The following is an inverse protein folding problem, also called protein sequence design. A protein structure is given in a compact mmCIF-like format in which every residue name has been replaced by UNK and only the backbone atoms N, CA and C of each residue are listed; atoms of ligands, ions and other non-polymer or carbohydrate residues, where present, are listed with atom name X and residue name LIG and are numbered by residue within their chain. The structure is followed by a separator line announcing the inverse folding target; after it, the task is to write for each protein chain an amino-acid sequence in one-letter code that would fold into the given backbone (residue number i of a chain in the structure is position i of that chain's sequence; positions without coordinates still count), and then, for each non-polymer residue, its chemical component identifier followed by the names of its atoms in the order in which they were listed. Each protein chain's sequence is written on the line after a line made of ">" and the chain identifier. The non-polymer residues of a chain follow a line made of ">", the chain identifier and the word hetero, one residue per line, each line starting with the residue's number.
data_IF_477386483416
#
_entry.id   IF_477386483416
#
_cell.length_a   1.000
_cell.length_b   1.000
_cell.length_c   1.000
_cell.angle_alpha   90.00
_cell.angle_beta   90.00
_cell.angle_gamma   90.00
#
_symmetry.space_group_name_H-M   'P 1'
#
loop_
_entity.id
_entity.type
_entity.pdbx_description
1 polymer ?
#
# COMPACT_ATOMS: atom_id res chain seq x y z
N UNK A 1 40.25 16.44 2.60
CA UNK A 1 39.34 16.63 1.79
C UNK A 1 38.46 15.25 1.42
N UNK A 2 36.60 15.31 2.33
CA UNK A 2 36.22 14.00 1.52
C UNK A 2 36.08 14.68 0.23
N UNK A 3 36.41 13.29 -0.66
CA UNK A 3 35.80 13.93 -2.72
C UNK A 3 34.07 13.52 -2.25
N UNK A 4 33.66 14.56 -3.97
CA UNK A 4 32.26 14.45 -3.78
C UNK A 4 32.18 13.12 -3.97
N UNK A 5 32.48 12.26 -4.39
CA UNK A 5 32.67 10.75 -4.87
C UNK A 5 31.98 10.25 -3.28
N UNK A 6 33.00 10.47 -2.07
CA UNK A 6 32.58 10.36 -0.27
C UNK A 6 31.48 10.63 0.05
N UNK A 7 31.27 11.92 -0.31
CA UNK A 7 29.91 12.67 0.04
C UNK A 7 28.80 12.05 -0.66
N UNK A 8 28.72 11.60 -2.03
CA UNK A 8 27.41 10.58 -2.31
C UNK A 8 27.28 9.60 -2.09
N UNK A 9 28.57 8.50 -1.73
CA UNK A 9 28.56 7.60 -1.24
C UNK A 9 28.24 7.17 0.28
N UNK A 10 28.26 8.05 0.75
CA UNK A 10 28.07 8.15 2.49
C UNK A 10 26.60 8.41 2.45
N UNK A 11 26.16 9.58 2.02
CA UNK A 11 24.50 9.56 1.21
C UNK A 11 23.95 8.50 1.28
N UNK A 12 24.13 7.76 0.13
CA UNK A 12 23.79 6.49 -0.50
C UNK A 12 23.25 5.25 1.00
N UNK A 13 23.93 5.34 1.55
CA UNK A 13 24.24 4.41 2.33
C UNK A 13 23.87 4.83 4.19
N UNK A 14 23.70 5.93 4.37
CA UNK A 14 22.96 6.42 5.57
C UNK A 14 22.08 5.48 5.76
N UNK A 15 21.56 5.26 7.12
CA UNK A 15 20.48 4.26 7.41
C UNK A 15 18.98 5.25 7.17
N UNK A 16 18.21 4.46 6.48
CA UNK A 16 16.64 4.59 6.19
C UNK A 16 15.80 4.38 7.29
N UNK A 17 14.82 5.01 7.85
CA UNK A 17 14.13 4.69 8.90
C UNK A 17 13.09 3.78 8.28
N UNK A 18 12.85 2.68 8.68
CA UNK A 18 11.41 1.88 8.24
C UNK A 18 10.16 2.07 8.71
N UNK A 19 10.46 2.13 10.28
CA UNK A 19 9.41 2.16 11.55
C UNK A 19 8.57 3.38 11.87
N UNK A 20 7.78 4.05 11.32
CA UNK A 20 7.58 5.46 11.47
C UNK A 20 6.51 5.56 11.54
N UNK A 21 5.47 6.58 12.05
CA UNK A 21 3.95 6.62 11.95
C UNK A 21 3.73 6.91 10.75
N UNK A 22 2.67 6.55 10.25
CA UNK A 22 1.68 6.51 8.96
C UNK A 22 0.92 7.39 9.30
N UNK A 23 0.17 8.31 8.12
CA UNK A 23 -1.10 8.20 8.08
C UNK A 23 -2.37 7.00 8.13
N UNK A 24 -3.44 7.52 9.44
CA UNK A 24 -4.16 6.20 9.45
C UNK A 24 -5.04 6.59 8.28
N UNK A 25 -5.94 5.47 8.33
CA UNK A 25 -7.19 5.51 7.03
C UNK A 25 -8.74 6.36 7.99
N UNK A 26 -8.65 7.48 7.61
CA UNK A 26 -10.23 8.12 7.95
C UNK A 26 -11.22 7.33 7.58
N UNK A 27 -12.05 6.88 8.33
CA UNK A 27 -13.40 7.10 8.19
C UNK A 27 -14.46 7.80 9.07
N UNK A 28 -15.60 8.38 8.34
CA UNK A 28 -16.21 9.18 8.43
C UNK A 28 -17.37 8.53 9.15
N UNK A 29 -17.84 7.31 9.37
CA UNK A 29 -18.67 6.92 9.75
C UNK A 29 -19.59 5.22 9.43
N UNK A 30 -20.34 4.82 9.54
CA UNK A 30 -20.78 3.34 9.34
C UNK A 30 -21.01 3.60 7.80
N UNK A 31 -20.59 2.55 7.12
CA UNK A 31 -20.90 2.60 5.43
C UNK A 31 -19.83 3.92 4.80
N UNK A 32 -18.87 4.44 5.25
CA UNK A 32 -18.03 4.99 4.53
C UNK A 32 -17.22 4.60 3.76
N UNK A 33 -16.50 3.09 4.38
CA UNK A 33 -15.48 2.89 3.40
C UNK A 33 -15.49 1.31 3.84
N UNK A 34 -15.45 0.34 2.52
CA UNK A 34 -15.08 -0.71 2.58
C UNK A 34 -13.37 -1.04 1.86
N UNK A 35 -12.94 -2.28 2.44
CA UNK A 35 -11.79 -2.45 1.99
C UNK A 35 -11.70 -4.22 1.26
N UNK A 36 -11.03 -4.21 0.19
CA UNK A 36 -11.13 -5.79 -0.06
C UNK A 36 -9.52 -5.92 -0.42
N UNK A 37 -9.52 -7.43 -0.36
CA UNK A 37 -8.30 -7.95 -1.21
C UNK A 37 -8.76 -9.21 -1.28
N UNK A 38 -7.90 -10.26 -1.95
CA UNK A 38 -7.69 -11.51 -2.58
C UNK A 38 -7.18 -12.17 -1.89
N UNK A 39 -7.23 -13.37 -0.93
CA UNK A 39 -6.31 -14.35 -0.19
C UNK A 39 -6.09 -15.39 -1.55
N UNK A 40 -4.76 -15.83 -1.39
CA UNK A 40 -4.40 -17.03 -2.21
C UNK A 40 -4.29 -18.32 -1.26
N UNK A 41 -5.13 -19.31 -1.43
CA UNK A 41 -4.96 -21.03 -0.88
C UNK A 41 -5.04 -21.77 -2.31
N UNK A 42 -4.19 -21.23 -3.04
CA UNK A 42 -4.29 -21.91 -4.61
C UNK A 42 -3.47 -23.78 -3.89
N UNK A 43 -2.40 -24.39 -3.04
CA UNK A 43 -2.17 -25.17 -3.07
C UNK A 43 -3.18 -26.57 -2.51
N UNK A 44 -4.13 -25.83 -1.83
CA UNK A 44 -5.38 -26.56 -1.22
C UNK A 44 -6.55 -26.78 -2.26
N UNK A 45 -6.08 -26.02 -3.63
CA UNK A 45 -7.48 -26.20 -4.64
C UNK A 45 -8.55 -27.24 -4.96
N UNK A 46 -7.46 -28.67 -5.18
CA UNK A 46 -7.76 -29.71 -5.27
C UNK A 46 -8.66 -30.36 -4.80
N UNK A 47 -8.48 -30.29 -3.21
CA UNK A 47 -9.66 -30.90 -2.25
C UNK A 47 -10.82 -29.76 -1.88
N UNK A 48 -10.84 -28.48 -2.23
CA UNK A 48 -11.72 -27.40 -1.99
C UNK A 48 -12.48 -26.67 -3.83
N UNK A 49 -12.85 -27.95 -4.05
CA UNK A 49 -13.49 -28.03 -5.07
C UNK A 49 -12.98 -27.09 -6.45
N UNK A 50 -12.14 -27.11 -7.04
CA UNK A 50 -11.08 -26.40 -7.18
C UNK A 50 -11.17 -24.34 -7.11
N UNK A 51 -11.85 -24.17 -6.02
CA UNK A 51 -11.73 -22.76 -5.33
C UNK A 51 -9.41 -22.55 -5.12
N UNK A 52 -9.29 -21.56 -5.25
CA UNK A 52 -8.36 -21.32 -5.32
C UNK A 52 -7.98 -19.90 -4.30
N UNK A 53 -8.89 -18.93 -4.25
CA UNK A 53 -8.89 -17.87 -3.38
C UNK A 53 -10.28 -17.85 -2.60
N UNK A 54 -9.59 -16.58 -1.56
CA UNK A 54 -11.20 -16.26 -1.23
C UNK A 54 -10.63 -14.49 -0.74
N UNK A 55 -12.07 -14.06 -1.86
CA UNK A 55 -12.32 -12.62 -1.66
C UNK A 55 -12.75 -11.96 -0.23
N UNK A 56 -11.78 -11.06 0.60
CA UNK A 56 -12.24 -10.44 1.55
C UNK A 56 -12.52 -9.31 1.32
N UNK A 57 -13.55 -8.98 1.96
CA UNK A 57 -14.01 -7.44 2.26
C UNK A 57 -14.13 -7.06 3.76
N UNK A 58 -13.32 -5.92 3.92
CA UNK A 58 -13.86 -5.57 5.85
C UNK A 58 -14.61 -4.41 5.51
N UNK A 59 -15.85 -4.30 6.47
CA UNK A 59 -16.34 -2.60 6.65
C UNK A 59 -15.31 -1.72 7.39
N UNK A 60 -14.58 -0.77 6.98
CA UNK A 60 -13.51 -0.08 8.01
C UNK A 60 -14.20 0.50 9.18
N UNK A 61 -15.54 0.73 9.01
CA UNK A 61 -16.00 1.27 10.56
C UNK A 61 -16.15 0.38 11.59
N UNK A 62 -17.30 -0.64 11.32
CA UNK A 62 -17.73 -1.63 12.11
C UNK A 62 -16.74 -3.29 12.77
N UNK A 63 -15.60 -3.18 11.39
CA UNK A 63 -14.85 -4.12 11.30
C UNK A 63 -15.34 -5.25 10.67
N UNK A 64 -16.73 -5.57 10.35
CA UNK A 64 -17.54 -6.33 10.08
C UNK A 64 -16.66 -6.93 8.74
N UNK A 65 -16.37 -8.71 9.05
CA UNK A 65 -15.92 -8.86 7.51
C UNK A 65 -17.21 -10.07 6.40
N UNK A 66 -17.14 -9.51 5.39
CA UNK A 66 -17.45 -10.86 4.19
C UNK A 66 -16.47 -11.74 3.69
N UNK A 67 -16.25 -12.73 3.36
CA UNK A 67 -15.65 -13.57 2.65
C UNK A 67 -16.64 -14.73 1.77
N UNK A 68 -15.89 -14.69 0.55
CA UNK A 68 -16.36 -15.43 -0.67
C UNK A 68 -15.24 -16.24 -1.20
N UNK A 69 -15.46 -17.57 -1.56
CA UNK A 69 -14.75 -18.58 -2.45
C UNK A 69 -14.98 -18.08 -3.87
N UNK A 70 -13.01 -18.18 -4.40
CA UNK A 70 -13.79 -17.85 -5.75
C UNK A 70 -12.59 -18.82 -5.98
N UNK A 71 -12.77 -19.23 -7.67
CA UNK A 71 -12.28 -20.35 -8.18
C UNK A 71 -11.04 -19.93 -9.16
N UNK A 72 -10.82 -18.65 -10.23
CA UNK A 72 -10.14 -17.71 -10.69
C UNK A 72 -9.64 -16.45 -10.68
N UNK A 73 -9.10 -15.89 -10.60
CA UNK A 73 -8.24 -14.48 -10.17
C UNK A 73 -8.29 -13.62 -11.69
N UNK A 74 -9.95 -14.40 -12.21
CA UNK A 74 -10.92 -13.32 -13.73
C UNK A 74 -11.45 -12.25 -12.61
N UNK A 75 -11.97 -10.55 -13.66
CA UNK A 75 -12.42 -10.12 -13.37
C UNK A 75 -13.58 -10.37 -13.42
N UNK A 76 -14.38 -11.37 -14.25
CA UNK A 76 -15.52 -11.95 -14.17
C UNK A 76 -15.94 -12.85 -12.69
N UNK A 77 -15.08 -13.52 -12.18
CA UNK A 77 -15.50 -14.22 -11.02
C UNK A 77 -14.97 -13.68 -9.88
N UNK A 78 -14.38 -12.45 -9.65
CA UNK A 78 -14.29 -11.71 -8.54
C UNK A 78 -15.41 -10.46 -8.32
N UNK A 79 -16.22 -10.25 -9.52
CA UNK A 79 -17.08 -9.45 -10.05
C UNK A 79 -18.37 -10.00 -8.70
N UNK A 80 -18.42 -11.53 -9.67
CA UNK A 80 -19.53 -12.57 -9.43
C UNK A 80 -19.65 -12.44 -7.49
N UNK A 81 -18.12 -12.74 -7.25
CA UNK A 81 -18.33 -12.88 -5.61
C UNK A 81 -18.80 -11.28 -4.82
N UNK A 82 -18.04 -10.03 -5.64
CA UNK A 82 -18.34 -8.93 -4.42
C UNK A 82 -19.75 -8.74 -5.24
N UNK A 83 -20.48 -9.39 -6.05
CA UNK A 83 -21.94 -9.12 -6.11
C UNK A 83 -22.69 -9.59 -5.57
N UNK A 84 -22.37 -10.89 -4.76
CA UNK A 84 -22.92 -11.61 -4.22
C UNK A 84 -22.67 -11.05 -2.52
N UNK A 85 -21.58 -10.96 -1.99
CA UNK A 85 -21.45 -9.74 -0.83
C UNK A 85 -22.29 -8.54 -1.01
N UNK A 86 -22.23 -7.78 -2.10
CA UNK A 86 -22.88 -6.16 -1.83
C UNK A 86 -24.80 -6.71 -1.39
N UNK A 87 -25.23 -8.11 -2.41
CA UNK A 87 -26.29 -8.01 -1.69
C UNK A 87 -26.77 -8.48 -0.79
N UNK A 88 -25.79 -8.85 0.10
CA UNK A 88 -26.22 -9.14 1.83
C UNK A 88 -26.08 -7.98 2.61
N UNK A 89 -25.27 -6.94 2.29
CA UNK A 89 -24.69 -5.74 2.89
C UNK A 89 -26.39 -4.49 3.31
N UNK A 90 -26.88 -4.66 3.94
CA UNK A 90 -28.06 -3.84 4.74
C UNK A 90 -28.00 -2.34 3.86
N UNK A 91 -26.97 -1.44 3.98
CA UNK A 91 -26.34 -0.45 3.14
C UNK A 91 -25.43 -0.76 2.52
N UNK A 92 -25.35 0.01 1.26
CA UNK A 92 -24.11 0.22 0.18
C UNK A 92 -22.79 1.09 0.69
N UNK A 93 -21.56 0.68 0.88
CA UNK A 93 -20.84 1.72 1.01
C UNK A 93 -20.25 2.77 0.23
N UNK A 94 -20.24 3.65 0.56
CA UNK A 94 -19.55 5.06 -0.51
C UNK A 94 -18.75 4.74 -1.19
N UNK A 95 -17.87 4.11 -0.37
CA UNK A 95 -16.31 3.87 -0.79
C UNK A 95 -15.88 2.61 -0.69
N UNK A 96 -14.87 2.33 -1.44
CA UNK A 96 -14.43 0.67 -1.61
C UNK A 96 -12.58 0.98 -1.96
N UNK A 97 -12.14 0.62 -1.34
CA UNK A 97 -10.24 0.52 -1.30
C UNK A 97 -10.10 -0.56 -1.46
N UNK A 98 -8.96 -0.69 -2.33
CA UNK A 98 -8.01 -2.42 -3.33
C UNK A 98 -7.19 -1.94 -3.23
N UNK A 99 -5.65 -2.60 -3.28
CA UNK A 99 -4.35 -2.64 -3.74
C UNK A 99 -4.84 -2.19 -5.65
N UNK A 100 -3.43 -2.77 -6.50
CA UNK A 100 -3.66 -1.86 -8.06
C UNK A 100 -4.16 -3.36 -8.99
N UNK A 101 -4.15 -4.55 -8.35
CA UNK A 101 -5.02 -5.79 -8.37
C UNK A 101 -5.20 -5.75 -9.93
N UNK A 102 -5.60 -6.35 -11.03
CA UNK A 102 -6.09 -6.65 -11.89
C UNK A 102 -7.02 -6.68 -12.51
N UNK A 103 -7.35 -7.79 -10.96
CA UNK A 103 -8.76 -8.27 -11.31
C UNK A 103 -10.01 -7.47 -10.73
N UNK A 104 -9.61 -6.06 -9.98
CA UNK A 104 -10.50 -5.12 -10.16
C UNK A 104 -10.63 -3.77 -10.41
N UNK A 105 -9.75 -3.89 -11.87
CA UNK A 105 -9.49 -2.36 -12.41
C UNK A 105 -9.47 -3.21 -13.84
N UNK A 106 -11.06 -3.73 -14.13
CA UNK A 106 -11.54 -4.52 -15.15
C UNK A 106 -13.15 -3.67 -15.60
N UNK A 107 -13.26 -3.76 -16.94
CA UNK A 107 -14.74 -3.66 -17.00
C UNK A 107 -16.17 -3.90 -16.00
N UNK A 108 -16.15 -5.29 -16.04
CA UNK A 108 -17.36 -6.16 -15.16
C UNK A 108 -17.23 -5.14 -13.90
N UNK A 109 -16.12 -5.35 -13.10
CA UNK A 109 -16.00 -4.76 -12.01
C UNK A 109 -16.32 -3.31 -11.89
N UNK A 110 -15.44 -2.36 -12.80
CA UNK A 110 -16.29 -1.39 -12.90
C UNK A 110 -17.65 -0.83 -13.35
N UNK A 111 -18.28 -1.87 -13.97
CA UNK A 111 -19.61 -2.03 -14.52
C UNK A 111 -20.66 -1.69 -12.83
N UNK A 112 -20.43 -2.90 -12.09
CA UNK A 112 -20.64 -3.62 -10.84
C UNK A 112 -20.77 -2.25 -10.22
N UNK A 113 -19.40 -2.13 -9.49
CA UNK A 113 -19.00 -0.69 -8.91
C UNK A 113 -19.88 0.52 -8.96
N UNK A 114 -20.31 1.02 -10.46
CA UNK A 114 -21.17 2.24 -11.38
C UNK A 114 -22.46 1.96 -10.69
N UNK A 115 -22.85 1.03 -10.83
CA UNK A 115 -24.31 0.03 -10.86
C UNK A 115 -24.78 0.26 -8.81
N UNK A 116 -23.69 0.05 -8.02
CA UNK A 116 -24.06 0.38 -6.97
C UNK A 116 -23.76 2.08 -6.74
N UNK A 117 -23.30 2.98 -7.36
CA UNK A 117 -22.73 4.15 -6.89
C UNK A 117 -22.01 4.72 -5.91
N UNK A 118 -20.56 3.09 -6.52
CA UNK A 118 -19.60 3.22 -4.98
C UNK A 118 -18.39 3.73 -5.82
N UNK A 119 -17.79 4.91 -4.74
CA UNK A 119 -16.32 5.02 -5.63
C UNK A 119 -15.55 4.26 -5.25
N UNK A 120 -14.37 4.33 -5.99
CA UNK A 120 -13.70 2.77 -6.15
C UNK A 120 -12.26 3.10 -6.65
N UNK A 121 -11.43 2.96 -5.89
CA UNK A 121 -10.35 3.51 -5.62
C UNK A 121 -8.55 3.06 -5.11
N UNK A 122 -7.97 3.03 -5.49
CA UNK A 122 -6.41 2.47 -4.89
C UNK A 122 -5.29 3.38 -4.28
N UNK A 123 -4.58 3.26 -3.24
CA UNK A 123 -4.13 3.96 -3.02
C UNK A 123 -2.54 3.83 -3.42
N UNK A 124 -1.49 4.55 -3.82
CA UNK A 124 -0.45 4.29 -4.56
C UNK A 124 0.68 4.73 -3.03
N UNK A 125 0.93 3.56 -2.09
CA UNK A 125 1.50 3.12 -1.22
C UNK A 125 2.29 1.36 -0.83
N UNK A 126 3.77 1.63 -0.38
CA UNK A 126 4.54 0.66 -0.24
C UNK A 126 3.38 -0.56 1.00
N UNK A 127 2.36 -0.21 1.69
CA UNK A 127 1.87 -0.57 2.86
C UNK A 127 0.19 -0.40 2.15
N UNK A 128 -0.54 -0.99 1.13
CA UNK A 128 -2.04 -0.57 0.73
C UNK A 128 -2.86 -1.28 2.20
N UNK A 129 -4.03 -0.68 1.80
CA UNK A 129 -5.03 -1.34 2.32
C UNK A 129 -4.66 -2.24 4.10
N UNK A 130 -3.98 -1.56 4.76
CA UNK A 130 -3.07 -2.36 6.04
C UNK A 130 -4.41 -2.61 7.09
N UNK A 131 -6.07 -2.05 7.15
CA UNK A 131 -6.86 -3.16 7.92
C UNK A 131 -7.28 -4.25 6.77
N UNK A 132 -7.26 -4.14 6.13
CA UNK A 132 -7.94 -5.64 5.24
C UNK A 132 -6.48 -6.84 5.61
N UNK A 133 -5.56 -5.96 5.06
CA UNK A 133 -3.66 -6.72 5.18
C UNK A 133 -4.03 -7.71 6.76
N UNK A 134 -4.56 -7.03 7.78
CA UNK A 134 -4.61 -7.32 8.97
C UNK A 134 -5.87 -8.79 9.59
N UNK A 135 -6.88 -8.38 8.73
CA UNK A 135 -7.86 -9.10 8.69
C UNK A 135 -7.12 -10.48 8.25
N UNK A 136 -7.00 -10.45 6.41
CA UNK A 136 -6.22 -11.71 6.23
C UNK A 136 -5.53 -12.57 6.96
N UNK A 137 -4.66 -11.91 7.60
CA UNK A 137 -3.96 -12.55 8.97
C UNK A 137 -4.82 -13.12 9.75
N UNK A 138 -5.69 -12.45 10.58
CA UNK A 138 -6.36 -12.92 12.18
C UNK A 138 -7.45 -14.52 10.96
N UNK A 139 -7.63 -14.09 9.66
CA UNK A 139 -9.13 -15.55 9.04
C UNK A 139 -8.07 -16.05 9.14
N UNK A 140 -6.28 -16.15 8.43
CA UNK A 140 -5.72 -17.14 7.84
C UNK A 140 -5.15 -17.89 9.18
N UNK A 141 -5.27 -17.15 10.42
CA UNK A 141 -4.62 -17.65 11.80
C UNK A 141 -5.98 -18.68 12.13
N UNK A 142 -7.11 -18.56 11.80
CA UNK A 142 -8.35 -19.19 12.48
C UNK A 142 -8.29 -20.17 11.44
N UNK A 143 -8.34 -20.43 10.23
CA UNK A 143 -8.32 -21.39 9.41
C UNK A 143 -7.17 -22.17 9.51
N UNK A 144 -5.92 -22.10 9.81
CA UNK A 144 -4.86 -22.91 9.93
C UNK A 144 -4.76 -23.68 11.24
N UNK A 145 -5.53 -22.64 12.41
CA UNK A 145 -6.21 -23.79 13.41
C UNK A 145 -6.83 -24.89 12.93
N UNK A 146 -8.01 -24.32 12.44
CA UNK A 146 -8.92 -25.20 11.83
C UNK A 146 -8.16 -26.81 10.92
N UNK A 147 -7.31 -26.20 10.20
CA UNK A 147 -6.50 -27.43 9.40
C UNK A 147 -5.65 -28.24 10.55
N UNK A 148 -4.94 -27.94 11.24
CA UNK A 148 -4.49 -28.49 12.63
C UNK A 148 -5.27 -29.29 13.26
N UNK A 149 -6.71 -29.11 13.66
CA UNK A 149 -7.50 -29.47 14.33
C UNK A 149 -8.45 -31.01 13.78
N UNK A 150 -8.81 -30.35 12.08
CA UNK A 150 -8.96 -31.58 11.28
C UNK A 150 -8.24 -32.46 10.22
N UNK A 151 -7.15 -32.37 11.04
CA UNK A 151 -5.95 -32.86 10.06
C UNK A 151 -6.03 -32.72 8.12
N UNK A 152 -6.51 -31.70 7.82
CA UNK A 152 -6.99 -31.64 6.19
C UNK A 152 -6.93 -29.88 6.38
N UNK A 153 -6.61 -29.75 4.94
CA UNK A 153 -6.76 -28.37 4.54
C UNK A 153 -8.04 -28.06 3.62
N UNK A 154 -9.38 -28.71 3.83
CA UNK A 154 -10.63 -28.49 3.48
C UNK A 154 -11.16 -27.26 3.93
N UNK A 155 -10.71 -26.43 3.64
CA UNK A 155 -11.61 -24.21 3.81
C UNK A 155 -12.91 -24.34 3.99
N UNK A 156 -13.10 -24.74 2.52
CA UNK A 156 -14.49 -23.93 1.63
C UNK A 156 -15.40 -24.33 2.93
N UNK A 157 -16.07 -25.38 3.51
CA UNK A 157 -16.51 -25.84 4.57
C UNK A 157 -16.83 -25.28 5.81
N UNK A 158 -15.32 -25.00 5.89
CA UNK A 158 -15.43 -24.14 7.63
C UNK A 158 -15.57 -21.84 7.39
N UNK A 159 -15.07 -21.56 5.82
CA UNK A 159 -15.34 -20.75 5.88
C UNK A 159 -16.05 -20.01 5.99
N UNK A 160 -17.35 -19.83 5.84
CA UNK A 160 -18.46 -18.87 6.88
C UNK A 160 -18.50 -18.92 8.08
N UNK A 161 -18.10 -20.14 8.97
CA UNK A 161 -17.95 -20.24 10.40
C UNK A 161 -16.97 -19.35 11.24
N UNK A 162 -15.73 -19.43 10.49
CA UNK A 162 -14.70 -18.71 10.61
C UNK A 162 -15.03 -16.86 10.54
N UNK A 163 -16.08 -16.67 9.78
CA UNK A 163 -16.34 -15.69 9.26
C UNK A 163 -17.42 -15.12 10.87
N UNK A 164 -17.87 -15.56 10.49
CA UNK A 164 -19.05 -16.14 11.67
C UNK A 164 -18.68 -15.78 13.31
N UNK A 165 -17.72 -16.51 13.44
CA UNK A 165 -16.71 -16.81 14.90
C UNK A 165 -16.03 -15.27 14.96
N UNK A 166 -15.85 -14.97 13.93
CA UNK A 166 -14.59 -13.65 13.60
C UNK A 166 -15.57 -12.28 14.03
N UNK A 167 -17.04 -12.42 13.40
CA UNK A 167 -17.84 -10.95 13.23
C UNK A 167 -18.01 -11.34 14.88
N UNK A 168 -18.39 -12.45 15.29
CA UNK A 168 -19.28 -12.16 16.67
C UNK A 168 -18.26 -12.47 17.75
N UNK A 169 -16.85 -12.22 17.80
CA UNK A 169 -15.93 -11.51 18.56
C UNK A 169 -15.52 -10.52 18.96
N UNK A 170 -15.84 -9.85 19.99
CA UNK A 170 -15.15 -8.48 20.97
C UNK A 170 -13.91 -8.43 20.12
N UNK A 171 -14.43 -6.87 19.09
CA UNK A 171 -12.88 -6.72 18.59
C UNK A 171 -12.28 -5.27 19.22
N UNK A 172 -10.43 -5.59 19.56
CA UNK A 172 -10.15 -4.63 20.70
C UNK A 172 -10.56 -3.12 19.99
N UNK A 173 -10.32 -2.64 18.88
CA UNK A 173 -10.47 -1.03 18.58
C UNK A 173 -11.56 -0.74 19.17
N UNK A 174 -12.97 -1.59 18.25
CA UNK A 174 -13.77 -0.82 18.38
C UNK A 174 -14.76 -1.23 20.40
N UNK A 175 -14.26 -1.96 20.60
CA UNK A 175 -14.77 -2.68 21.82
C UNK A 175 -15.90 -3.00 22.00
N UNK A 176 -16.49 -3.33 20.60
CA UNK A 176 -17.50 -4.18 20.74
C UNK A 176 -17.28 -5.75 19.36
N UNK A 177 -18.52 -6.75 19.54
CA UNK A 177 -18.43 -7.22 18.31
C UNK A 177 -18.56 -6.69 17.43
N UNK A 178 -18.19 -7.26 15.57
CA UNK A 178 -18.52 -6.31 14.50
C UNK A 178 -19.51 -6.18 13.87
N UNK A 179 -20.43 -7.81 14.51
CA UNK A 179 -22.18 -8.11 14.42
C UNK A 179 -22.70 -6.78 15.17
N UNK A 180 -22.33 -6.13 16.03
CA UNK A 180 -23.26 -5.24 17.14
C UNK A 180 -23.30 -3.58 16.19
N UNK A 181 -22.35 -3.73 15.57
CA UNK A 181 -22.01 -1.94 14.96
C UNK A 181 -23.31 -1.99 14.12
N UNK A 182 -23.75 -0.66 14.87
CA UNK A 182 -25.03 -0.32 13.93
C UNK A 182 -25.43 1.44 14.57
N UNK A 183 -26.54 2.12 13.15
CA UNK A 183 -26.85 3.78 13.45
C UNK A 183 -26.26 4.27 15.11
N UNK A 184 -27.34 3.48 15.82
CA UNK A 184 -27.57 3.65 17.38
C UNK A 184 -25.93 4.17 18.44
N UNK A 185 -25.19 3.37 17.86
CA UNK A 185 -23.79 3.25 18.90
C UNK A 185 -22.62 3.67 17.50
N UNK A 186 -23.01 4.22 16.03
CA UNK A 186 -22.38 4.66 15.04
C UNK A 186 -21.65 6.05 15.94
N UNK A 187 -22.54 6.98 16.26
CA UNK A 187 -22.02 8.29 17.02
C UNK A 187 -20.51 8.24 17.85
N UNK A 188 -20.89 7.44 19.11
CA UNK A 188 -20.56 7.03 19.68
C UNK A 188 -18.82 6.21 19.63
N UNK A 189 -18.84 5.05 18.75
CA UNK A 189 -17.79 4.44 17.71
C UNK A 189 -16.80 5.51 16.98
N UNK A 190 -17.38 6.73 16.25
CA UNK A 190 -16.78 7.68 15.78
C UNK A 190 -16.25 8.61 16.89
N UNK A 191 -16.76 9.11 17.93
CA UNK A 191 -16.10 9.98 19.07
C UNK A 191 -14.99 8.69 19.80
N UNK A 192 -15.03 8.37 19.58
CA UNK A 192 -14.09 7.41 20.96
C UNK A 192 -13.17 6.39 20.50
N UNK A 193 -13.23 6.34 18.80
CA UNK A 193 -12.37 5.46 18.47
C UNK A 193 -11.75 5.92 17.45
N UNK A 194 -11.78 6.92 16.26
CA UNK A 194 -11.78 7.83 15.57
C UNK A 194 -11.50 9.24 15.43
N UNK A 195 -12.12 9.90 16.42
CA UNK A 195 -11.91 11.35 16.46
C UNK A 195 -10.40 11.80 16.99
N UNK A 196 -9.91 10.97 17.50
CA UNK A 196 -8.44 11.47 17.98
C UNK A 196 -7.18 11.88 16.47
N UNK A 197 -7.58 11.59 15.72
CA UNK A 197 -6.73 11.73 14.16
C UNK A 197 -6.92 12.64 14.34
N UNK A 198 -5.69 13.60 14.43
CA UNK A 198 -5.37 15.06 14.16
C UNK A 198 -5.02 14.87 12.39
N UNK A 199 -6.00 15.82 11.70
CA UNK A 199 -5.59 15.77 10.54
C UNK A 199 -4.59 16.62 9.56
N UNK A 200 -3.81 17.31 10.63
CA UNK A 200 -2.66 18.06 10.55
C UNK A 200 -1.67 17.43 11.34
N UNK A 201 -0.48 17.23 10.73
CA UNK A 201 1.11 17.18 11.58
C UNK A 201 1.42 18.40 12.47
N UNK A 202 1.15 18.58 13.52
CA UNK A 202 1.38 19.88 14.38
C UNK A 202 3.29 20.43 14.35
N UNK A 203 4.33 19.47 13.85
CA UNK A 203 5.78 19.62 13.65
C UNK A 203 5.40 20.61 12.58
N UNK A 204 6.99 21.04 12.39
CA UNK A 204 7.69 21.50 11.21
C UNK A 204 7.62 21.22 10.11
N UNK A 205 7.46 21.18 9.31
CA UNK A 205 7.81 20.69 7.83
C UNK A 205 9.77 20.35 7.59
N UNK A 206 9.91 19.27 7.37
CA UNK A 206 11.45 18.74 7.30
C UNK A 206 11.67 19.45 5.94
N UNK A 207 11.21 19.22 4.76
CA UNK A 207 11.74 19.68 3.18
C UNK A 207 10.77 20.74 2.61
N UNK A 208 11.46 21.84 2.02
CA UNK A 208 10.53 22.76 1.33
C UNK A 208 9.67 22.65 0.13
N UNK A 209 9.27 23.05 -0.82
CA UNK A 209 9.38 23.11 -2.43
C UNK A 209 10.87 23.93 -2.95
N UNK A 210 10.99 22.62 -3.90
CA UNK A 210 12.32 22.91 -4.49
C UNK A 210 13.68 22.71 -3.62
N UNK A 211 13.42 21.60 -2.55
CA UNK A 211 14.12 20.84 -1.51
C UNK A 211 14.32 20.17 -3.20
N UNK A 212 16.10 19.21 -2.95
CA UNK A 212 16.10 18.33 -3.56
C UNK A 212 16.26 16.83 -2.92
N UNK A 213 15.81 15.78 -2.39
CA UNK A 213 16.52 14.74 -2.49
C UNK A 213 15.62 13.09 -2.77
N UNK A 214 16.37 12.29 -2.13
CA UNK A 214 16.45 10.93 -2.30
C UNK A 214 15.34 10.06 -1.73
N UNK A 215 14.60 9.33 -2.48
CA UNK A 215 13.56 8.43 -2.10
C UNK A 215 14.20 6.94 -1.09
N UNK A 216 14.04 6.73 0.01
CA UNK A 216 14.65 5.26 0.86
C UNK A 216 14.13 4.12 -0.10
N UNK A 217 14.85 3.05 -0.73
CA UNK A 217 14.63 2.05 -1.55
C UNK A 217 14.23 1.71 -0.82
N UNK A 218 12.86 0.40 -0.97
CA UNK A 218 12.45 -0.80 -0.40
C UNK A 218 13.05 -1.21 -0.36
N UNK A 219 13.01 -2.35 0.99
CA UNK A 219 14.25 -3.49 1.27
C UNK A 219 13.10 -4.22 1.77
N UNK A 220 12.92 -5.51 0.76
CA UNK A 220 12.75 -6.87 1.02
C UNK A 220 13.47 -7.78 2.38
N UNK A 221 12.69 -8.97 3.30
CA UNK A 221 13.28 -9.31 4.24
C UNK A 221 14.47 -10.26 3.63
N UNK A 222 14.92 -10.59 2.68
CA UNK A 222 15.49 -11.14 2.48
C UNK A 222 17.07 -10.20 1.63
N UNK A 223 16.77 -8.77 1.66
CA UNK A 223 17.86 -7.99 1.17
C UNK A 223 18.84 -7.31 2.38
N UNK A 224 20.23 -7.48 0.83
CA UNK A 224 21.52 -7.39 1.96
C UNK A 224 21.87 -6.24 2.43
N UNK A 225 22.55 -6.19 3.75
CA UNK A 225 22.90 -5.32 4.94
C UNK A 225 23.50 -3.95 4.31
N UNK A 226 24.38 -4.51 3.27
CA UNK A 226 25.48 -3.38 2.78
C UNK A 226 25.31 -2.65 1.48
N UNK A 227 24.00 -3.02 0.91
CA UNK A 227 23.29 -2.10 -0.04
C UNK A 227 23.32 -0.78 -0.06
N UNK A 228 23.35 0.08 -0.74
CA UNK A 228 22.63 1.25 -0.83
C UNK A 228 21.19 1.45 0.11
N UNK A 229 20.55 1.96 0.65
CA UNK A 229 19.42 2.41 1.01
C UNK A 229 18.25 3.55 0.07
N UNK A 230 19.26 4.35 -0.02
CA UNK A 230 18.55 5.68 -1.15
C UNK A 230 18.24 5.04 -2.38
N UNK A 231 17.63 6.16 -3.32
CA UNK A 231 17.47 5.78 -4.51
C UNK A 231 19.18 6.40 -5.26
N UNK A 232 19.69 6.26 -6.37
CA UNK A 232 20.38 6.48 -6.84
C UNK A 232 20.10 7.91 -7.77
N UNK A 233 18.46 8.09 -8.12
CA UNK A 233 17.89 9.30 -8.83
C UNK A 233 17.49 9.99 -7.71
N UNK A 234 17.26 11.35 -8.26
CA UNK A 234 17.32 12.73 -7.34
C UNK A 234 16.38 13.01 -7.79
N UNK A 235 15.00 13.69 -6.81
CA UNK A 235 14.18 14.05 -6.94
C UNK A 235 13.61 15.78 -6.60
N UNK A 236 12.79 16.30 -6.87
CA UNK A 236 12.36 17.40 -6.42
C UNK A 236 11.22 17.64 -5.84
N UNK A 237 10.83 18.05 -4.69
CA UNK A 237 10.00 18.66 -3.78
C UNK A 237 9.14 19.60 -4.67
N UNK A 238 7.98 19.52 -5.35
CA UNK A 238 6.96 20.06 -5.56
C UNK A 238 5.94 20.24 -4.72
N UNK A 239 5.57 19.75 -4.12
CA UNK A 239 4.36 20.33 -3.08
C UNK A 239 4.44 19.48 -1.51
N UNK A 240 3.87 20.58 -0.26
CA UNK A 240 4.67 19.81 0.34
C UNK A 240 2.75 19.50 1.11
N UNK A 241 2.31 18.39 2.01
CA UNK A 241 0.88 18.27 1.93
C UNK A 241 0.50 18.61 3.38
N UNK A 242 -0.12 19.20 4.07
CA UNK A 242 -0.63 19.53 5.56
C UNK A 242 -1.37 18.12 6.09
N UNK A 243 -0.51 16.94 5.93
CA UNK A 243 -1.39 15.76 6.49
C UNK A 243 -0.73 15.35 7.91
N UNK A 244 -1.26 14.15 8.35
CA UNK A 244 -0.71 13.98 9.78
C UNK A 244 -0.32 12.42 9.53
N UNK A 245 0.86 12.32 9.39
CA UNK A 245 2.13 12.52 9.44
C UNK A 245 2.09 13.52 7.97
N UNK A 246 2.71 14.60 7.75
CA UNK A 246 3.34 15.38 6.35
C UNK A 246 4.15 14.53 5.56
N UNK A 247 2.95 14.88 4.27
CA UNK A 247 3.40 13.98 3.39
C UNK A 247 4.33 14.93 2.14
N UNK A 248 4.96 14.60 1.28
CA UNK A 248 5.59 15.26 0.03
C UNK A 248 4.81 14.31 -1.19
N UNK A 249 4.76 15.43 -2.32
CA UNK A 249 4.94 15.10 -3.67
C UNK A 249 5.94 15.51 -4.14
N UNK A 250 6.57 14.60 -4.75
CA UNK A 250 8.14 14.88 -5.55
C UNK A 250 7.82 14.62 -7.35
N UNK A 251 8.47 15.20 -7.75
CA UNK A 251 9.28 15.16 -9.62
C UNK A 251 10.47 14.05 -9.90
N UNK A 252 10.22 13.95 -10.95
CA UNK A 252 11.94 13.83 -11.48
C UNK A 252 12.60 14.84 -12.18
N UNK A 253 13.61 14.34 -12.96
CA UNK A 253 14.46 15.39 -13.54
C UNK A 253 13.99 15.64 -14.61
N UNK A 254 13.01 15.26 -15.15
CA UNK A 254 12.27 15.20 -16.55
C UNK A 254 10.97 16.01 -16.37
N UNK A 255 10.91 16.23 -15.08
CA UNK A 255 9.44 17.27 -14.91
C UNK A 255 8.46 16.37 -14.19
N UNK A 256 8.51 15.08 -14.52
CA UNK A 256 7.14 14.02 -13.89
C UNK A 256 7.15 13.81 -13.21
N UNK A 257 5.82 13.80 -12.45
CA UNK A 257 5.41 13.49 -11.43
C UNK A 257 5.51 12.52 -10.61
N UNK A 258 6.19 11.90 -9.78
CA UNK A 258 6.52 10.79 -9.22
C UNK A 258 4.61 10.25 -8.44
N UNK A 259 4.24 9.15 -8.70
CA UNK A 259 2.90 8.71 -8.17
C UNK A 259 3.37 8.35 -6.77
N UNK A 260 2.14 8.91 -6.07
CA UNK A 260 2.11 8.81 -4.58
C UNK A 260 2.39 9.93 -3.90
N UNK A 261 2.93 9.77 -2.68
CA UNK A 261 3.14 10.59 -1.41
C UNK A 261 4.00 9.83 -0.15
N UNK A 262 5.34 11.10 -0.04
CA UNK A 262 6.43 10.33 0.26
C UNK A 262 6.54 10.68 1.84
N UNK A 263 6.79 9.93 3.00
CA UNK A 263 6.36 11.16 4.13
C UNK A 263 8.29 11.70 4.55
N UNK A 264 8.52 12.33 5.65
CA UNK A 264 9.69 12.90 5.96
C UNK A 264 10.85 11.67 6.19
N UNK A 265 10.41 10.15 6.62
CA UNK A 265 11.35 9.67 7.12
C UNK A 265 11.48 8.64 5.89
N UNK A 266 10.86 8.64 4.47
CA UNK A 266 11.41 8.06 3.08
C UNK A 266 11.86 9.03 2.43
N UNK A 267 12.47 10.47 2.72
CA UNK A 267 13.29 11.06 1.83
C UNK A 267 14.25 11.52 2.87
N UNK A 268 15.25 11.89 2.08
CA UNK A 268 16.77 12.17 2.47
C UNK A 268 17.36 13.57 1.48
N UNK A 269 17.48 14.92 2.47
CA UNK A 269 18.23 15.90 1.71
C UNK A 269 19.62 15.56 0.97
N UNK A 270 19.28 15.92 -0.27
CA UNK A 270 20.99 15.72 -1.30
C UNK A 270 21.49 16.81 -1.37
N UNK A 271 22.77 17.10 -0.62
CA UNK A 271 24.06 17.75 -1.23
C UNK A 271 24.22 18.39 -2.27
N UNK A 272 24.55 17.23 -3.37
CA UNK A 272 24.87 17.14 -4.87
C UNK A 272 24.09 16.75 -5.27
N UNK A 273 22.64 17.90 -5.75
CA UNK A 273 21.71 17.53 -6.80
C UNK A 273 22.79 17.51 -8.06
N UNK A 274 23.35 18.09 -8.40
CA UNK A 274 24.10 18.25 -9.80
C UNK A 274 24.99 17.15 -10.30
N UNK A 275 24.89 16.39 -9.23
CA UNK A 275 25.95 14.65 -9.25
C UNK A 275 25.37 13.49 -9.73
N UNK A 276 25.28 12.69 -10.77
CA UNK A 276 24.74 11.35 -11.00
C UNK A 276 25.89 10.22 -10.86
N UNK A 277 25.47 8.90 -10.61
CA UNK A 277 26.61 8.46 -10.78
C UNK A 277 26.32 7.49 -12.22
N UNK A 278 27.03 7.07 -12.75
CA UNK A 278 27.13 6.44 -14.32
C UNK A 278 27.12 4.92 -13.88
N UNK A 279 26.64 4.14 -14.58
CA UNK A 279 26.69 2.72 -14.36
C UNK A 279 27.14 2.47 -15.48
N UNK A 280 27.35 3.07 -16.91
CA UNK A 280 28.18 2.19 -17.52
C UNK A 280 28.68 3.18 -18.24
N UNK A 281 29.88 3.47 -19.36
CA UNK A 281 30.00 4.21 -20.40
C UNK A 281 29.66 3.46 -21.72
N UNK A 282 28.74 3.33 -22.73
CA UNK A 282 28.02 2.26 -23.74
C UNK A 282 29.45 3.03 -25.21
N UNK A 283 29.63 4.36 -25.56
CA UNK A 283 30.46 4.97 -26.19
C UNK A 283 31.26 5.97 -25.97
N UNK A 284 32.64 5.94 -26.75
CA UNK A 284 33.28 7.36 -26.61
C UNK A 284 33.30 7.64 -28.00
N UNK A 285 33.73 8.89 -28.22
CA UNK A 285 33.81 9.70 -28.97
C UNK A 285 34.44 10.98 -29.05
N UNK A 286 36.09 10.77 -29.19
CA UNK A 286 37.16 11.90 -29.23
C UNK A 286 36.27 12.45 -27.50
N UNK A 287 36.45 13.77 -27.07
CA UNK A 287 36.29 13.94 -25.17
C UNK A 287 35.26 13.71 -25.39
N UNK A 288 34.12 13.12 -25.87
CA UNK A 288 32.74 13.18 -25.37
C UNK A 288 32.61 11.50 -24.86
N UNK A 289 31.47 11.18 -23.59
CA UNK A 289 31.40 9.74 -23.58
C UNK A 289 29.94 9.74 -23.43
N UNK A 290 29.02 8.70 -23.95
CA UNK A 290 27.49 8.28 -23.97
C UNK A 290 27.39 7.30 -22.87
N UNK A 291 26.87 7.83 -22.14
CA UNK A 291 26.96 7.28 -20.73
C UNK A 291 25.17 6.62 -20.09
N UNK A 292 25.53 5.24 -20.00
CA UNK A 292 24.37 5.02 -18.94
C UNK A 292 24.46 4.96 -17.72
N UNK A 293 23.25 6.17 -17.01
CA UNK A 293 23.11 6.86 -15.66
C UNK A 293 22.73 5.77 -14.63
N UNK A 294 23.39 5.40 -14.04
CA UNK A 294 22.55 4.24 -12.53
C UNK A 294 21.30 4.72 -12.02
N UNK A 295 20.46 3.93 -12.42
CA UNK A 295 19.10 4.12 -11.75
C UNK A 295 18.13 4.84 -12.76
N UNK A 296 18.56 5.20 -13.43
CA UNK A 296 17.87 6.29 -14.49
C UNK A 296 17.56 5.58 -16.18
N UNK A 297 16.42 5.62 -16.46
CA UNK A 297 16.15 4.72 -17.80
C UNK A 297 16.62 5.64 -19.10
N UNK A 298 17.30 6.39 -19.05
CA UNK A 298 18.31 7.55 -20.08
C UNK A 298 19.05 7.40 -20.51
N UNK A 299 20.40 7.98 -21.63
CA UNK A 299 21.67 8.19 -21.71
C UNK A 299 21.62 9.24 -22.43
N UNK A 300 22.97 9.56 -21.85
CA UNK A 300 23.24 10.97 -22.55
C UNK A 300 24.93 11.21 -22.72
N UNK A 301 25.22 12.27 -23.42
CA UNK A 301 26.85 12.52 -23.85
C UNK A 301 27.18 14.00 -22.81
N UNK A 302 28.18 13.24 -21.94
CA UNK A 302 29.14 13.92 -21.60
C UNK A 302 30.32 14.19 -21.62
N UNK A 303 30.98 15.07 -21.44
CA UNK A 303 32.25 15.56 -21.41
C UNK A 303 33.42 14.85 -20.52
N UNK A 304 34.79 14.48 -21.12
CA UNK A 304 35.33 13.23 -19.68
C UNK A 304 35.59 14.37 -19.18
N UNK A 305 36.09 15.60 -19.10
CA UNK A 305 35.96 16.83 -18.07
C UNK A 305 35.08 16.87 -16.93
N UNK A 306 33.61 16.51 -16.92
CA UNK A 306 32.68 16.39 -16.29
C UNK A 306 32.76 15.51 -15.25
N UNK A 307 33.62 14.03 -15.26
CA UNK A 307 33.68 13.20 -14.37
C UNK A 307 34.52 13.40 -13.36
N UNK A 308 34.00 13.63 -12.06
CA UNK A 308 34.35 13.81 -10.63
C UNK A 308 34.87 12.66 -9.69
#
# INVERSE_FOLDING_TARGET
>A
MSSIKEGVVNELHKPARRNFKRRHVIVKGLNDLIQIDLVEMIPYARINKGYRYVLIVINVFSKFVWAEPVKRKTGKDVTAAMKKILSQMKAIPRNCQNDMGKEFYNKDFQDLITKFRINHYSTFSTKKASVVERVNRALKNLIWKQFSLRGNYKWIDILQDIVTKYNNTKHKTIRLKPSQVNNRNAKRILQTTYSYLKTSDPKRSKFKVGDHVRISKYRELFSKGYTPNWSNEVFSVIKVKNTNPRTYLLKDENEEPILGAFYSEELQKNAHPQVHLIEKVIKKKGNKLLVKWLGMNHTSWINKNEIV
#
